data_IF_121739491337
#
_entry.id   IF_121739491337
#
_cell.length_a   1.000
_cell.length_b   1.000
_cell.length_c   1.000
_cell.angle_alpha   90.00
_cell.angle_beta   90.00
_cell.angle_gamma   90.00
#
_symmetry.space_group_name_H-M   'P 1'
#
loop_
_entity.id
_entity.type
_entity.pdbx_description
1 polymer ?
#
# COMPACT_ATOMS: atom_id res chain seq x y z
N UNK A 1 -8.18 -5.49 3.63
CA UNK A 1 -6.59 -5.14 3.05
C UNK A 1 -5.96 -6.42 2.51
N UNK A 2 -6.47 -7.34 3.35
CA UNK A 2 -5.43 -9.01 2.71
C UNK A 2 -5.75 -9.14 1.53
N UNK A 3 -7.34 -9.24 1.19
CA UNK A 3 -7.45 -10.11 -0.45
C UNK A 3 -7.02 -9.15 -1.15
N UNK A 4 -6.98 -7.97 -1.44
CA UNK A 4 -6.41 -7.33 -2.76
C UNK A 4 -5.02 -7.39 -2.26
N UNK A 5 -4.08 -7.80 -1.27
CA UNK A 5 -2.78 -7.73 -1.37
C UNK A 5 -2.37 -9.23 -2.20
N UNK A 6 -3.10 -10.43 -1.93
CA UNK A 6 -3.11 -11.78 -2.21
C UNK A 6 -2.79 -11.64 -4.24
N UNK A 7 -4.07 -10.99 -4.18
CA UNK A 7 -4.89 -10.88 -5.62
C UNK A 7 -3.91 -9.93 -6.15
N UNK A 8 -3.15 -8.99 -5.90
CA UNK A 8 -2.43 -8.22 -6.73
C UNK A 8 -0.98 -8.86 -6.78
N UNK A 9 -0.49 -9.29 -5.59
CA UNK A 9 0.85 -10.68 -5.31
C UNK A 9 0.58 -11.57 -6.71
N UNK A 10 -0.47 -12.25 -6.71
CA UNK A 10 -0.52 -13.64 -8.53
C UNK A 10 -0.90 -12.41 -9.40
N UNK A 11 -1.58 -10.80 -9.24
CA UNK A 11 -1.36 -10.63 -10.44
C UNK A 11 -0.74 -10.04 -11.13
N UNK A 12 0.97 -9.58 -10.45
CA UNK A 12 1.87 -9.01 -10.05
C UNK A 12 3.04 -10.02 -10.68
N UNK A 13 3.03 -11.27 -9.97
CA UNK A 13 3.78 -12.33 -10.13
C UNK A 13 4.40 -11.90 -9.00
N UNK A 14 4.67 -11.22 -7.97
CA UNK A 14 5.32 -10.62 -6.88
C UNK A 14 5.02 -11.75 -5.37
N UNK A 15 5.78 -11.89 -4.51
CA UNK A 15 5.45 -12.37 -3.54
C UNK A 15 5.65 -11.45 -1.99
N UNK A 16 5.35 -12.00 -0.56
CA UNK A 16 5.17 -11.31 0.47
C UNK A 16 6.46 -11.18 1.18
N UNK A 17 6.93 -10.33 2.14
CA UNK A 17 7.92 -10.54 2.79
C UNK A 17 8.18 -12.40 3.64
N UNK A 18 8.56 -13.07 3.61
CA UNK A 18 9.12 -13.96 4.40
C UNK A 18 8.77 -13.96 5.57
N UNK A 19 8.57 -12.88 6.59
CA UNK A 19 8.64 -12.94 7.93
C UNK A 19 6.84 -12.33 8.26
N UNK A 20 6.43 -12.97 8.74
CA UNK A 20 4.72 -12.74 8.81
C UNK A 20 4.22 -11.39 9.41
N UNK A 21 5.07 -10.44 10.08
CA UNK A 21 4.94 -9.39 10.78
C UNK A 21 5.31 -8.54 9.93
N UNK A 22 5.56 -8.39 9.39
CA UNK A 22 5.63 -7.13 7.87
C UNK A 22 4.93 -6.46 6.88
N UNK A 23 4.46 -8.35 6.78
CA UNK A 23 3.37 -8.27 5.69
C UNK A 23 2.01 -7.65 6.43
N UNK A 24 1.79 -8.05 7.77
CA UNK A 24 0.87 -7.65 8.32
C UNK A 24 0.80 -6.19 9.02
N UNK A 25 1.67 -5.52 9.46
CA UNK A 25 1.55 -4.41 9.66
C UNK A 25 1.43 -3.34 8.60
N UNK A 26 2.02 -3.65 7.05
CA UNK A 26 1.55 -3.05 5.90
C UNK A 26 -0.31 -2.92 5.46
N UNK A 27 -0.29 -4.02 5.75
CA UNK A 27 -2.27 -4.41 5.48
C UNK A 27 -2.63 -3.96 6.66
N UNK A 28 -2.15 -3.97 7.62
CA UNK A 28 -3.00 -3.00 8.74
C UNK A 28 -3.18 -1.28 8.47
N UNK A 29 -1.61 -1.00 8.24
CA UNK A 29 -1.74 0.44 8.10
C UNK A 29 -2.30 1.02 6.97
N UNK A 30 -2.63 0.20 5.72
CA UNK A 30 -2.90 0.48 4.46
C UNK A 30 -4.77 0.41 5.25
N UNK A 31 -5.43 -0.62 5.78
CA UNK A 31 -6.84 -0.71 6.14
C UNK A 31 -6.95 0.49 7.32
N UNK A 32 -6.00 1.20 8.33
CA UNK A 32 -6.28 2.22 9.34
C UNK A 32 -6.47 3.71 7.91
N UNK A 33 -5.32 3.88 6.70
CA UNK A 33 -5.55 5.02 5.87
C UNK A 33 -6.75 5.09 5.37
N UNK A 34 -7.63 3.65 5.05
CA UNK A 34 -8.86 3.72 4.32
C UNK A 34 -9.75 4.08 5.52
N UNK A 35 -9.55 3.54 6.85
CA UNK A 35 -10.60 4.02 7.63
C UNK A 35 -10.61 6.11 8.31
N UNK A 36 -9.12 6.28 8.25
CA UNK A 36 -8.64 7.67 8.17
C UNK A 36 -9.53 8.71 7.18
N UNK A 37 -8.68 8.27 6.22
CA UNK A 37 -8.83 9.23 4.67
C UNK A 37 -9.63 8.84 3.79
N UNK A 38 -10.12 7.34 3.84
CA UNK A 38 -10.76 6.94 2.84
C UNK A 38 -10.42 6.29 1.78
N UNK A 39 -8.95 6.94 1.53
CA UNK A 39 -7.86 6.01 0.70
C UNK A 39 -6.84 5.05 1.10
N UNK A 40 -6.22 4.00 0.59
CA UNK A 40 -5.01 2.86 0.90
C UNK A 40 -3.77 3.70 0.37
N UNK A 41 -3.81 5.09 1.00
CA UNK A 41 -1.86 5.64 0.75
C UNK A 41 -0.99 4.72 1.95
N UNK A 42 -0.12 4.98 1.15
CA UNK A 42 1.03 3.77 1.41
C UNK A 42 1.56 4.06 2.74
N UNK A 43 1.59 3.47 3.92
CA UNK A 43 2.04 3.25 5.52
C UNK A 43 3.49 3.37 5.53
N UNK A 44 3.76 3.15 4.69
CA UNK A 44 5.46 3.02 4.55
C UNK A 44 6.35 4.26 4.45
N UNK A 45 5.73 5.66 4.29
CA UNK A 45 5.88 6.74 4.05
C UNK A 45 5.48 7.47 5.00
N UNK A 46 6.34 8.97 5.18
CA UNK A 46 5.87 10.52 5.66
C UNK A 46 5.19 11.39 5.18
N UNK A 47 4.13 11.40 5.26
CA UNK A 47 3.18 12.79 4.84
C UNK A 47 3.10 14.07 5.34
N UNK A 48 3.88 14.99 5.26
CA UNK A 48 2.89 16.45 5.91
C UNK A 48 0.98 16.57 6.03
N UNK A 49 1.09 16.26 4.89
CA UNK A 49 -1.18 16.35 4.88
C UNK A 49 -1.09 15.03 4.11
N UNK A 50 -1.50 14.39 5.13
CA UNK A 50 -2.70 12.66 3.89
C UNK A 50 -3.78 13.29 3.38
N UNK A 51 -4.40 14.80 3.69
CA UNK A 51 -5.59 14.94 2.64
C UNK A 51 -5.20 15.88 1.32
N UNK A 52 -4.02 16.39 1.49
CA UNK A 52 -3.57 16.81 0.35
C UNK A 52 -3.08 15.32 -0.84
N UNK A 53 -2.34 14.59 0.02
CA UNK A 53 -1.58 13.29 -0.88
C UNK A 53 -2.52 12.54 -1.51
N UNK A 54 -4.09 11.99 -0.76
CA UNK A 54 -4.83 11.77 -1.44
C UNK A 54 -5.29 12.43 -3.03
N UNK A 55 -5.53 13.66 -2.90
CA UNK A 55 -5.69 13.95 -4.58
C UNK A 55 -4.54 13.20 -5.21
N UNK A 56 -3.73 13.10 -5.01
CA UNK A 56 -3.11 12.60 -6.11
C UNK A 56 -2.74 10.72 -6.01
N UNK A 57 -2.16 10.40 -7.18
CA UNK A 57 -2.68 8.54 -7.19
C UNK A 57 -0.90 8.02 -6.58
N UNK A 58 -0.33 9.04 -6.54
CA UNK A 58 1.03 8.12 -6.90
C UNK A 58 1.44 7.23 -5.47
N UNK A 59 0.79 7.56 -4.57
CA UNK A 59 1.40 7.26 -3.40
C UNK A 59 0.11 6.02 -2.69
N UNK A 60 -0.80 6.25 -4.00
CA UNK A 60 -2.08 5.47 -3.46
C UNK A 60 -1.67 3.81 -3.60
N UNK A 61 -1.99 2.75 -2.41
CA UNK A 61 -1.61 1.47 -2.85
C UNK A 61 -2.50 0.72 -3.93
N UNK A 62 -1.69 0.11 -4.86
CA UNK A 62 -0.61 -0.30 -5.24
C UNK A 62 -0.38 1.04 -5.70
N UNK A 63 1.14 1.62 -5.38
CA UNK A 63 1.31 3.01 -5.86
C UNK A 63 2.14 2.99 -7.12
N UNK A 64 2.46 4.47 -7.96
CA UNK A 64 3.16 4.50 -9.09
C UNK A 64 4.63 3.57 -9.68
N UNK A 65 5.54 3.13 -8.51
CA UNK A 65 6.48 3.10 -8.08
C UNK A 65 5.81 1.19 -8.31
N UNK A 66 5.35 0.90 -7.49
CA UNK A 66 4.62 -0.58 -8.07
C UNK A 66 4.48 -0.92 -9.25
N UNK A 67 3.37 -0.39 -9.62
CA UNK A 67 2.92 -0.38 -11.09
C UNK A 67 3.80 -0.31 -12.13
N UNK A 68 4.61 0.54 -11.99
CA UNK A 68 5.83 0.74 -13.90
C UNK A 68 7.20 -0.29 -13.21
N UNK A 69 7.71 -0.35 -11.80
CA UNK A 69 9.06 -0.94 -11.91
C UNK A 69 8.86 -2.20 -10.66
N UNK A 70 7.39 -2.62 -10.59
CA UNK A 70 7.56 -3.43 -9.39
C UNK A 70 8.10 -3.61 -8.13
N UNK A 71 8.66 -2.04 -7.30
CA UNK A 71 9.00 -1.56 -6.36
C UNK A 71 8.25 -1.40 -5.27
N UNK A 72 7.72 -2.04 -4.54
CA UNK A 72 7.36 -1.97 -3.14
C UNK A 72 8.74 -1.17 -2.02
N UNK A 73 8.25 -0.17 -1.44
CA UNK A 73 9.30 0.46 -0.16
C UNK A 73 8.88 -0.61 0.87
#
# INVERSE_FOLDING_TARGET
>A
MRVFVDKYCEKSGTFKHPGEGVTESVVLGLAQNIDEIGRPLCPCRFYPDKTEEIKHRTWICACDDMQIYKYCH
#
